data_IF_445999208118
#
_entry.id   IF_445999208118
#
_cell.length_a   1.000
_cell.length_b   1.000
_cell.length_c   1.000
_cell.angle_alpha   90.00
_cell.angle_beta   90.00
_cell.angle_gamma   90.00
#
_symmetry.space_group_name_H-M   'P 1'
#
loop_
_entity.id
_entity.type
_entity.pdbx_description
1 polymer ?
#
# COMPACT_ATOMS: atom_id res chain seq x y z
N UNK A 1 5.76 24.74 -7.13
CA UNK A 1 4.24 25.65 -6.60
C UNK A 1 3.93 24.46 -6.01
N UNK A 2 2.97 24.55 -4.67
CA UNK A 2 1.99 23.91 -4.38
C UNK A 2 0.94 23.61 -5.46
N UNK A 3 0.01 22.71 -5.49
CA UNK A 3 -1.55 22.86 -6.33
C UNK A 3 -2.03 23.44 -5.87
N UNK A 4 -2.70 24.67 -6.96
CA UNK A 4 -3.63 25.32 -6.29
C UNK A 4 -5.07 24.48 -5.63
N UNK A 5 -5.40 24.88 -4.83
CA UNK A 5 -6.39 24.13 -4.26
C UNK A 5 -8.41 24.48 -4.75
N UNK A 6 -7.95 25.56 -5.99
CA UNK A 6 -9.14 25.10 -6.72
C UNK A 6 -8.87 24.63 -7.92
N UNK A 7 -7.90 23.71 -8.38
CA UNK A 7 -7.70 22.73 -9.62
C UNK A 7 -7.73 21.37 -8.50
N UNK A 8 -7.30 21.21 -7.60
CA UNK A 8 -7.64 20.33 -6.75
C UNK A 8 -9.13 20.10 -6.54
N UNK A 9 -10.03 20.42 -5.64
CA UNK A 9 -10.96 20.65 -6.04
C UNK A 9 -12.23 20.26 -6.97
N UNK A 10 -11.50 20.78 -8.23
CA UNK A 10 -12.14 20.65 -9.56
C UNK A 10 -11.59 19.18 -9.69
N UNK A 11 -10.93 18.80 -9.57
CA UNK A 11 -9.84 16.96 -10.37
C UNK A 11 -10.94 16.25 -9.34
N UNK A 12 -11.48 16.58 -7.84
CA UNK A 12 -11.69 15.77 -6.99
C UNK A 12 -13.34 15.70 -7.80
N UNK A 13 -14.44 17.00 -8.13
CA UNK A 13 -15.52 16.71 -8.35
C UNK A 13 -15.48 16.03 -9.89
N UNK A 14 -14.82 16.21 -10.56
CA UNK A 14 -14.47 15.16 -11.80
C UNK A 14 -14.30 13.63 -11.50
N UNK A 15 -13.94 13.34 -10.33
CA UNK A 15 -13.43 11.95 -9.66
C UNK A 15 -14.74 11.10 -9.54
N UNK A 16 -15.91 11.70 -9.01
CA UNK A 16 -16.74 11.39 -8.16
C UNK A 16 -17.25 10.38 -9.53
N UNK A 17 -17.63 8.91 -9.18
CA UNK A 17 -18.31 7.98 -9.94
C UNK A 17 -19.65 8.35 -10.31
N UNK A 18 -20.68 7.49 -11.62
CA UNK A 18 -21.21 8.07 -12.56
C UNK A 18 -21.44 6.57 -13.41
N UNK A 19 -22.75 7.01 -13.43
CA UNK A 19 -23.25 5.60 -14.82
C UNK A 19 -22.80 6.23 -16.00
N UNK A 20 -22.01 6.37 -16.46
CA UNK A 20 -21.55 7.19 -17.59
C UNK A 20 -21.59 9.03 -17.38
N UNK A 21 -22.55 9.33 -18.34
CA UNK A 21 -23.18 10.62 -18.61
C UNK A 21 -24.12 11.01 -17.37
N UNK A 22 -24.79 9.87 -16.57
CA UNK A 22 -25.89 10.03 -15.85
C UNK A 22 -25.50 10.21 -14.63
N UNK A 23 -26.57 10.17 -13.09
CA UNK A 23 -26.16 10.49 -12.12
C UNK A 23 -24.96 10.01 -11.48
N UNK A 24 -24.72 10.65 -10.19
CA UNK A 24 -23.91 10.11 -9.37
C UNK A 24 -23.81 9.00 -8.51
N UNK A 25 -22.86 8.23 -8.42
CA UNK A 25 -23.39 6.92 -7.29
C UNK A 25 -22.43 7.20 -6.18
N UNK A 26 -23.61 7.63 -5.48
CA UNK A 26 -22.80 7.89 -4.05
C UNK A 26 -21.93 6.67 -3.36
N UNK A 27 -22.48 5.53 -3.10
CA UNK A 27 -21.70 4.76 -2.53
C UNK A 27 -20.50 4.25 -2.85
N UNK A 28 -20.36 4.27 -4.48
CA UNK A 28 -18.51 4.40 -4.57
C UNK A 28 -17.50 5.51 -4.49
N UNK A 29 -18.50 6.62 -4.00
CA UNK A 29 -17.27 7.91 -4.02
C UNK A 29 -16.63 8.01 -5.05
N UNK A 30 -15.75 8.63 -4.68
CA UNK A 30 -14.95 9.00 -5.34
C UNK A 30 -13.33 8.41 -5.92
N UNK A 31 -12.88 8.68 -6.57
CA UNK A 31 -11.48 8.06 -7.83
C UNK A 31 -10.70 9.77 -8.23
N UNK A 32 -9.36 9.54 -7.73
CA UNK A 32 -8.42 10.68 -8.18
C UNK A 32 -7.53 9.73 -8.62
N UNK A 33 -6.47 10.75 -9.95
CA UNK A 33 -5.12 9.98 -10.00
C UNK A 33 -4.08 11.20 -9.95
N UNK A 34 -2.84 11.07 -9.99
CA UNK A 34 -1.67 11.93 -10.44
C UNK A 34 -1.02 10.81 -10.79
N UNK A 35 0.18 11.63 -11.66
CA UNK A 35 1.18 11.25 -12.53
C UNK A 35 2.36 12.53 -11.85
N UNK A 36 3.57 11.74 -12.14
CA UNK A 36 5.36 12.75 -12.60
C UNK A 36 5.31 12.71 -13.55
N UNK A 37 4.59 12.69 -14.76
CA UNK A 37 5.04 12.81 -16.31
C UNK A 37 6.07 11.92 -16.35
N UNK A 38 5.80 11.33 -16.12
CA UNK A 38 7.61 9.85 -16.39
C UNK A 38 6.95 8.99 -18.01
N UNK A 39 7.75 8.43 -18.44
CA UNK A 39 7.48 7.32 -19.55
C UNK A 39 6.85 5.84 -18.83
N UNK A 40 6.30 5.87 -19.59
CA UNK A 40 4.87 4.37 -19.00
C UNK A 40 5.74 3.13 -18.32
N UNK A 41 7.14 3.25 -18.53
CA UNK A 41 7.58 2.24 -17.47
C UNK A 41 8.68 3.21 -16.45
N UNK A 42 8.72 4.41 -16.28
CA UNK A 42 9.26 4.86 -15.39
C UNK A 42 8.38 6.08 -14.82
N UNK A 43 7.27 5.68 -15.39
CA UNK A 43 6.25 6.86 -14.02
C UNK A 43 5.80 6.06 -12.43
N UNK A 44 5.41 7.48 -11.88
CA UNK A 44 5.03 7.27 -10.52
C UNK A 44 4.09 7.72 -10.45
N UNK A 45 2.59 6.73 -10.01
CA UNK A 45 1.36 6.79 -10.20
C UNK A 45 1.01 7.17 -8.54
N UNK A 46 -0.29 7.89 -8.29
CA UNK A 46 -0.48 7.89 -6.94
C UNK A 46 -2.58 8.01 -7.72
N UNK A 47 -3.20 6.95 -6.48
CA UNK A 47 -4.39 6.65 -7.14
C UNK A 47 -5.26 6.69 -5.65
N UNK A 48 -5.90 7.91 -5.42
CA UNK A 48 -6.94 7.67 -4.20
C UNK A 48 -8.12 7.26 -4.54
N UNK A 49 -9.27 6.40 -4.03
CA UNK A 49 -10.10 6.21 -3.90
C UNK A 49 -10.84 6.35 -2.36
N UNK A 50 -11.94 6.87 -2.06
CA UNK A 50 -12.37 7.76 -0.68
C UNK A 50 -13.68 8.03 -1.04
N UNK A 51 -14.15 7.78 0.18
CA UNK A 51 -15.93 8.09 0.11
C UNK A 51 -16.78 6.92 -0.22
N UNK A 52 -16.71 5.82 -0.46
CA UNK A 52 -16.98 4.36 -0.37
C UNK A 52 -17.25 3.89 0.63
N UNK A 53 -18.28 3.49 0.16
CA UNK A 53 -19.57 2.79 1.77
C UNK A 53 -20.11 1.50 1.88
N UNK A 54 -20.16 1.56 0.54
CA UNK A 54 -21.24 0.19 0.08
C UNK A 54 -20.38 -0.35 -1.55
N UNK A 55 -19.18 -0.38 -1.06
CA UNK A 55 -18.25 -0.87 -2.55
C UNK A 55 -17.61 -2.44 -1.87
N UNK A 56 -17.33 -3.53 -2.89
CA UNK A 56 -16.73 -4.41 -2.28
C UNK A 56 -15.07 -4.25 -2.34
N UNK A 57 -14.62 -3.30 -2.97
CA UNK A 57 -13.28 -2.36 -2.90
C UNK A 57 -13.36 -1.32 -1.47
N UNK A 58 -12.57 -1.48 -1.28
CA UNK A 58 -11.92 -0.24 0.20
C UNK A 58 -11.84 0.85 -0.26
N UNK A 59 -11.72 2.11 0.48
CA UNK A 59 -10.94 3.35 0.31
C UNK A 59 -9.77 2.85 0.00
N UNK A 60 -8.70 3.38 -0.58
CA UNK A 60 -7.72 2.98 -0.41
C UNK A 60 -6.79 4.40 -1.65
N UNK A 61 -5.17 4.20 -1.29
CA UNK A 61 -4.19 5.20 -1.37
C UNK A 61 -3.15 4.30 -1.87
N UNK A 62 -3.58 4.28 -3.43
CA UNK A 62 -2.23 3.20 -3.99
C UNK A 62 -1.13 3.86 -4.66
N UNK A 63 -0.06 3.97 -4.60
CA UNK A 63 1.33 4.48 -5.17
C UNK A 63 2.18 3.17 -5.89
N UNK A 64 1.85 3.41 -7.05
CA UNK A 64 2.30 2.93 -8.14
C UNK A 64 4.02 3.15 -8.61
N UNK A 65 4.82 2.67 -8.23
CA UNK A 65 6.93 2.61 -8.46
C UNK A 65 6.72 1.87 -9.92
N UNK A 66 7.53 2.62 -10.65
CA UNK A 66 8.92 1.88 -11.32
C UNK A 66 9.07 0.62 -11.06
N UNK A 67 9.20 -0.37 -11.91
CA UNK A 67 9.03 -1.50 -11.65
C UNK A 67 11.08 -1.94 -12.07
N UNK A 68 11.28 -1.41 -13.41
CA UNK A 68 12.36 -1.80 -14.27
C UNK A 68 13.18 -0.50 -14.19
N UNK A 69 14.35 -0.63 -14.31
CA UNK A 69 15.46 0.29 -14.85
C UNK A 69 16.16 1.02 -13.94
N UNK A 70 16.51 2.27 -14.10
CA UNK A 70 17.87 3.00 -13.18
C UNK A 70 16.86 3.19 -11.81
N UNK A 71 15.77 3.95 -12.51
CA UNK A 71 14.70 5.20 -11.60
C UNK A 71 14.80 3.81 -10.59
N UNK A 72 14.01 2.47 -10.96
CA UNK A 72 12.90 1.38 -10.15
C UNK A 72 14.46 1.24 -8.80
N UNK A 73 15.64 1.01 -9.69
CA UNK A 73 16.67 0.69 -8.73
C UNK A 73 16.95 1.75 -7.55
N UNK A 74 16.54 3.23 -8.24
CA UNK A 74 17.11 4.41 -7.05
C UNK A 74 15.86 4.57 -5.90
N UNK A 75 14.25 3.96 -6.72
CA UNK A 75 13.73 4.23 -5.48
C UNK A 75 12.92 2.49 -5.01
N UNK A 76 13.24 1.74 -5.55
CA UNK A 76 12.92 0.27 -4.77
C UNK A 76 14.13 -0.32 -3.86
N UNK A 77 14.08 0.83 -2.93
CA UNK A 77 15.26 0.60 -1.64
C UNK A 77 14.66 0.99 -0.17
N UNK A 78 14.85 0.38 0.78
CA UNK A 78 14.16 0.25 2.04
C UNK A 78 14.24 1.36 2.35
N UNK A 79 15.25 2.47 2.28
CA UNK A 79 15.09 3.49 2.95
C UNK A 79 14.18 4.53 1.99
N UNK A 80 14.00 4.67 1.04
CA UNK A 80 12.91 5.29 -0.05
C UNK A 80 11.65 4.76 0.17
N UNK A 81 11.57 3.43 0.53
CA UNK A 81 10.05 3.00 0.73
C UNK A 81 9.10 3.08 2.10
N UNK A 82 10.59 3.07 3.26
CA UNK A 82 9.97 3.40 4.38
C UNK A 82 9.91 5.18 4.41
N UNK A 83 10.66 5.80 3.84
CA UNK A 83 9.93 7.40 4.27
C UNK A 83 8.95 7.29 3.19
N UNK A 84 8.48 6.83 2.17
CA UNK A 84 7.35 6.79 1.17
C UNK A 84 6.03 6.44 2.33
N UNK A 85 6.35 5.55 2.87
CA UNK A 85 5.23 4.82 3.61
C UNK A 85 5.08 5.57 5.04
N UNK A 86 6.00 6.03 5.39
CA UNK A 86 5.82 7.43 6.82
C UNK A 86 5.08 8.04 6.15
N UNK A 87 5.51 8.95 4.87
CA UNK A 87 4.67 9.87 4.65
C UNK A 87 3.21 9.47 4.65
N UNK A 88 2.66 8.33 4.11
CA UNK A 88 1.78 8.13 3.56
C UNK A 88 0.96 7.67 4.86
N UNK A 89 1.41 7.11 5.54
CA UNK A 89 0.82 7.28 7.00
C UNK A 89 0.29 8.08 7.85
N UNK A 90 1.46 9.32 7.52
CA UNK A 90 1.19 10.88 8.30
C UNK A 90 0.11 11.15 7.14
N UNK A 91 -0.53 11.01 6.07
CA UNK A 91 -1.48 12.06 5.59
C UNK A 91 -2.83 11.29 5.58
N UNK A 92 -2.29 9.72 5.10
CA UNK A 92 -3.54 9.02 5.14
C UNK A 92 -4.14 8.04 6.60
N UNK A 93 -3.44 7.98 7.65
CA UNK A 93 -3.69 7.32 8.45
C UNK A 93 -4.66 6.22 8.03
N UNK A 94 -3.87 5.47 7.28
CA UNK A 94 -4.35 3.99 6.63
C UNK A 94 -4.47 3.00 8.18
N UNK A 95 -5.10 1.41 8.04
CA UNK A 95 -5.74 0.62 9.18
C UNK A 95 -4.14 -0.07 8.46
N UNK A 96 -3.69 -0.06 7.41
CA UNK A 96 -2.43 -0.83 6.99
C UNK A 96 -2.11 -0.24 5.71
N UNK A 97 -0.84 -0.82 5.44
CA UNK A 97 -0.49 -0.49 4.32
C UNK A 97 1.01 -1.62 3.67
N UNK A 98 1.12 -2.41 2.49
CA UNK A 98 2.23 -3.07 1.87
C UNK A 98 2.56 -2.49 0.65
N UNK A 99 3.66 -2.65 0.66
CA UNK A 99 4.86 -2.40 -0.37
C UNK A 99 5.18 -3.60 -0.73
N UNK A 100 4.68 -3.70 -1.76
CA UNK A 100 5.04 -5.21 -2.23
C UNK A 100 4.58 -5.33 -4.11
N UNK A 101 5.42 -6.12 -4.85
CA UNK A 101 5.37 -6.56 -6.43
C UNK A 101 3.47 -7.21 -6.39
N UNK A 102 2.74 -7.22 -7.73
CA UNK A 102 2.07 -7.90 -8.28
C UNK A 102 2.01 -9.02 -8.34
N UNK A 103 2.96 -10.10 -8.04
CA UNK A 103 3.70 -11.28 -8.27
C UNK A 103 4.10 -11.73 -6.93
N UNK A 104 4.00 -10.87 -5.89
CA UNK A 104 4.24 -11.62 -4.47
C UNK A 104 2.91 -11.37 -3.91
N UNK A 105 2.12 -10.37 -4.10
CA UNK A 105 0.42 -10.55 -3.74
C UNK A 105 -0.45 -11.77 -4.39
N UNK A 106 0.06 -11.83 -5.82
CA UNK A 106 -1.36 -13.06 -6.61
C UNK A 106 0.07 -14.35 -5.78
N UNK A 107 1.36 -14.27 -5.63
CA UNK A 107 1.44 -15.70 -5.01
C UNK A 107 0.95 -15.99 -3.80
N UNK A 108 0.70 -14.90 -3.12
CA UNK A 108 0.54 -15.04 -1.61
C UNK A 108 -0.75 -15.51 -1.01
N UNK A 109 -1.67 -14.36 -1.61
CA UNK A 109 -3.11 -14.52 -1.60
C UNK A 109 -3.71 -14.17 -2.60
N UNK A 110 -3.74 -15.49 -4.13
CA UNK A 110 -4.25 -15.38 -5.05
C UNK A 110 -5.47 -15.21 -5.46
N UNK A 111 -6.44 -15.61 -4.03
CA UNK A 111 -8.10 -15.09 -4.06
C UNK A 111 -8.44 -14.25 -3.41
N UNK A 112 -7.72 -13.45 -3.12
CA UNK A 112 -8.09 -12.30 -2.38
C UNK A 112 -8.93 -12.62 -1.01
N UNK A 113 -8.11 -13.76 0.30
CA UNK A 113 -9.18 -13.86 0.71
C UNK A 113 -8.83 -13.11 2.36
N UNK A 114 -7.80 -12.30 2.30
CA UNK A 114 -7.24 -11.54 3.96
C UNK A 114 -7.78 -10.66 3.41
N UNK A 115 -7.54 -9.58 4.44
CA UNK A 115 -8.18 -8.14 4.92
C UNK A 115 -6.53 -7.70 4.83
N UNK A 116 -5.47 -8.38 4.90
CA UNK A 116 -4.14 -6.82 4.52
C UNK A 116 -3.26 -8.36 4.14
N UNK A 117 -2.39 -7.46 3.02
CA UNK A 117 -1.10 -8.31 2.64
C UNK A 117 -0.05 -7.79 3.44
N UNK A 118 0.85 -8.84 3.32
CA UNK A 118 2.31 -9.25 4.01
C UNK A 118 3.46 -8.25 2.53
N UNK A 119 3.65 -7.38 2.31
CA UNK A 119 4.81 -6.57 1.77
C UNK A 119 5.98 -6.78 2.40
N UNK A 120 7.25 -6.62 1.03
CA UNK A 120 8.58 -5.86 1.71
C UNK A 120 8.58 -5.56 2.50
N UNK A 121 7.51 -4.39 2.83
CA UNK A 121 7.25 -3.39 3.87
C UNK A 121 6.17 -3.42 3.86
N UNK A 122 5.39 -3.42 5.16
CA UNK A 122 4.02 -3.02 5.93
C UNK A 122 4.13 -2.48 7.35
N UNK A 123 2.90 -1.98 7.03
CA UNK A 123 2.65 -1.10 7.85
C UNK A 123 1.09 -1.87 8.65
N UNK A 124 0.74 -1.50 10.13
CA UNK A 124 -0.36 -1.65 10.86
C UNK A 124 -0.59 -0.59 11.46
N UNK A 125 -1.48 -0.01 12.07
CA UNK A 125 -1.92 0.91 12.68
C UNK A 125 -2.15 0.17 13.84
N UNK A 126 -1.60 1.16 15.38
CA UNK A 126 -2.00 0.80 16.51
C UNK A 126 -3.25 0.31 16.83
N UNK A 127 -4.38 1.03 15.83
CA UNK A 127 -5.93 0.16 16.28
C UNK A 127 -6.05 -1.56 15.42
N UNK A 128 -5.13 -2.28 14.84
CA UNK A 128 -4.87 -3.29 14.61
C UNK A 128 -4.66 -4.48 15.78
N UNK A 129 -4.10 -3.87 16.50
CA UNK A 129 -3.37 -4.40 17.71
C UNK A 129 -1.55 -4.27 17.53
N UNK A 130 -0.79 -5.48 18.25
CA UNK A 130 0.53 -5.02 18.50
C UNK A 130 1.30 -6.12 18.02
N UNK A 131 2.30 -5.81 16.80
CA UNK A 131 3.05 -6.72 16.35
C UNK A 131 4.06 -7.63 17.33
N UNK A 132 4.08 -9.07 16.70
CA UNK A 132 4.51 -9.82 17.66
C UNK A 132 6.09 -9.58 17.85
N UNK A 133 7.03 -10.23 18.46
CA UNK A 133 7.87 -10.95 18.04
C UNK A 133 8.40 -11.27 16.78
N UNK A 134 9.04 -11.21 15.97
CA UNK A 134 9.62 -11.60 14.61
C UNK A 134 10.17 -12.21 14.24
N UNK A 135 10.78 -13.23 13.30
CA UNK A 135 12.26 -13.75 12.80
C UNK A 135 13.21 -12.92 12.50
N UNK A 136 14.55 -13.30 12.58
CA UNK A 136 15.28 -12.41 12.01
C UNK A 136 15.37 -12.83 10.33
N UNK A 137 15.73 -12.05 9.42
CA UNK A 137 16.17 -10.81 9.43
C UNK A 137 15.49 -9.16 9.53
N UNK A 138 14.16 -10.02 9.72
CA UNK A 138 12.89 -8.70 10.12
C UNK A 138 13.41 -7.47 11.38
N UNK A 139 13.17 -6.07 10.77
CA UNK A 139 13.10 -5.16 11.30
C UNK A 139 12.08 -4.32 11.98
N UNK A 140 11.54 -3.79 13.07
CA UNK A 140 10.28 -3.65 13.58
C UNK A 140 10.16 -2.43 14.01
N UNK A 141 9.60 -1.21 13.29
CA UNK A 141 9.87 -0.13 14.15
C UNK A 141 9.07 0.77 14.14
N UNK A 142 8.95 1.71 15.43
CA UNK A 142 7.50 2.20 15.75
C UNK A 142 7.46 3.24 14.37
N UNK A 143 6.63 3.84 14.00
CA UNK A 143 5.89 5.24 13.10
C UNK A 143 5.10 6.35 14.50
N UNK A 144 6.09 6.99 15.17
CA UNK A 144 5.23 7.85 15.61
C UNK A 144 4.28 7.51 16.77
N UNK A 145 3.46 7.82 17.25
CA UNK A 145 2.24 7.11 18.03
C UNK A 145 1.15 6.56 16.88
N UNK A 146 1.55 6.37 15.82
CA UNK A 146 0.30 5.71 15.18
C UNK A 146 0.16 4.18 14.52
N UNK A 147 1.39 3.61 14.77
CA UNK A 147 1.49 2.27 14.63
C UNK A 147 2.85 1.48 14.26
N UNK A 148 3.58 0.55 13.82
CA UNK A 148 4.70 -0.01 13.59
C UNK A 148 4.69 -0.43 11.99
N UNK A 149 5.94 -0.18 11.69
CA UNK A 149 6.22 -0.73 10.55
C UNK A 149 7.12 -1.99 10.38
N UNK A 150 6.75 -3.12 9.70
CA UNK A 150 7.91 -4.01 9.30
C UNK A 150 8.57 -4.09 8.15
N UNK A 151 9.77 -4.21 8.18
CA UNK A 151 10.70 -4.63 7.07
C UNK A 151 11.17 -5.82 6.99
N UNK A 152 10.86 -6.94 5.94
CA UNK A 152 10.87 -7.94 6.15
C UNK A 152 13.06 -8.41 5.20
N UNK A 153 13.15 -7.76 5.03
CA UNK A 153 14.87 -7.86 4.56
C UNK A 153 15.91 -6.74 4.04
N UNK A 154 16.50 -6.51 4.54
CA UNK A 154 17.55 -5.13 3.71
C UNK A 154 17.92 -5.11 2.67
N UNK A 155 17.87 -6.09 2.00
CA UNK A 155 17.62 -6.03 0.10
C UNK A 155 16.54 -5.98 -0.34
N UNK A 156 16.12 -5.92 -1.66
CA UNK A 156 14.72 -6.07 -2.55
C UNK A 156 14.46 -7.50 -2.20
N UNK A 157 13.02 -7.58 -1.96
CA UNK A 157 12.27 -8.31 -2.32
C UNK A 157 11.96 -8.93 -3.25
N UNK A 158 12.39 -10.09 -3.59
CA UNK A 158 11.72 -10.77 -4.86
C UNK A 158 11.48 -12.16 -5.04
N UNK A 159 9.79 -12.30 -5.32
CA UNK A 159 9.38 -13.61 -5.41
C UNK A 159 10.23 -14.84 -6.37
N UNK A 160 11.37 -14.54 -7.03
CA UNK A 160 12.52 -15.46 -7.20
C UNK A 160 13.84 -15.77 -6.17
N UNK A 161 13.18 -15.28 -4.97
CA UNK A 161 14.38 -15.51 -4.05
C UNK A 161 13.78 -16.55 -3.31
N UNK A 162 13.63 -17.64 -3.06
CA UNK A 162 12.44 -18.77 -2.69
C UNK A 162 12.67 -18.34 -0.46
N UNK A 163 13.56 -17.89 -0.23
CA UNK A 163 14.35 -17.28 1.45
C UNK A 163 12.96 -16.11 1.33
N UNK A 164 13.04 -15.18 0.35
CA UNK A 164 12.27 -14.14 0.54
C UNK A 164 10.65 -14.54 0.83
N UNK A 165 10.24 -15.51 0.02
CA UNK A 165 8.52 -15.88 -0.10
C UNK A 165 8.65 -16.92 1.07
N UNK A 166 9.78 -17.58 1.48
CA UNK A 166 9.11 -18.37 3.14
C UNK A 166 9.30 -17.76 4.03
N UNK A 167 10.08 -16.56 4.10
CA UNK A 167 10.24 -15.53 5.28
C UNK A 167 8.61 -14.59 5.38
N UNK A 168 8.64 -14.09 4.14
CA UNK A 168 7.27 -13.25 4.02
C UNK A 168 5.55 -14.50 4.09
N UNK A 169 5.87 -15.94 3.98
CA UNK A 169 5.18 -16.49 4.35
C UNK A 169 4.95 -16.76 6.03
N UNK A 170 6.07 -17.34 6.63
CA UNK A 170 6.14 -17.26 8.02
C UNK A 170 6.12 -15.68 8.84
N UNK A 171 6.14 -14.72 8.63
CA UNK A 171 5.57 -13.50 8.63
C UNK A 171 4.42 -13.33 9.22
N UNK A 172 3.42 -13.66 7.68
CA UNK A 172 2.17 -13.43 7.53
C UNK A 172 1.44 -14.37 8.30
N UNK A 173 1.88 -15.66 8.83
CA UNK A 173 1.05 -16.94 9.89
C UNK A 173 1.48 -16.39 11.14
N UNK A 174 2.50 -15.49 11.57
CA UNK A 174 2.74 -15.31 12.78
C UNK A 174 1.52 -13.70 13.10
N UNK A 175 1.68 -13.29 11.90
CA UNK A 175 1.09 -11.78 12.00
C UNK A 175 -0.74 -12.27 12.50
N UNK A 176 -1.40 -13.38 10.97
CA UNK A 176 -2.95 -13.84 11.48
C UNK A 176 -2.73 -14.38 12.93
N UNK A 177 -2.18 -15.43 13.53
CA UNK A 177 -1.78 -16.03 14.81
C UNK A 177 -2.34 -14.46 15.85
N UNK A 178 -1.75 -13.56 15.46
CA UNK A 178 -1.61 -12.52 16.31
C UNK A 178 -2.93 -11.69 16.17
N UNK A 179 -3.62 -11.87 14.98
CA UNK A 179 -5.08 -11.22 14.77
C UNK A 179 -5.16 -9.61 14.49
N UNK A 180 -3.79 -9.69 13.64
CA UNK A 180 -3.38 -8.41 12.86
C UNK A 180 -4.24 -8.65 11.02
N UNK A 181 -3.94 -9.69 10.75
CA UNK A 181 -4.72 -10.24 9.31
C UNK A 181 -5.59 -11.02 9.69
N UNK A 182 -6.85 -11.06 9.03
CA UNK A 182 -7.87 -12.19 9.09
C UNK A 182 -7.83 -12.45 7.48
N UNK A 183 -8.29 -13.72 7.87
CA UNK A 183 -9.20 -14.56 6.40
C UNK A 183 -10.83 -14.27 6.19
N UNK A 184 -11.35 -14.05 5.14
CA UNK A 184 -12.14 -13.33 4.73
C UNK A 184 -13.23 -15.01 4.42
#
# INVERSE_FOLDING_TARGET
MPPDVSVLTDLFRRGVNREGRGPIIEELGLRVGFLNGGAASDDARLSIKCGAFDDPSPNNCLLSLPFYGPTAERVLTPSVLEAVMRGMVAAWEPEWIAAMSREHRDLDDPDNRTNAWVGWLTYFSKQRGTVPPLPAPVRIEPVEDKGTLIVLTPERFTVANPEHVALGRRVRELLTRAGLIHTR
#
